data_IF_767680163654
#
_entry.id   IF_767680163654
#
_cell.length_a   1.000
_cell.length_b   1.000
_cell.length_c   1.000
_cell.angle_alpha   90.00
_cell.angle_beta   90.00
_cell.angle_gamma   90.00
#
_symmetry.space_group_name_H-M   'P 1'
#
loop_
_entity.id
_entity.type
_entity.pdbx_description
1 polymer ?
#
# COMPACT_ATOMS: atom_id res chain seq x y z
N UNK A 1 -13.66 -22.79 -5.68
CA UNK A 1 -11.96 -22.31 -5.00
C UNK A 1 -12.55 -21.93 -3.17
N UNK A 2 -11.35 -22.16 -2.78
CA UNK A 2 -11.38 -21.80 -1.20
C UNK A 2 -10.90 -20.78 -1.40
N UNK A 3 -11.86 -19.83 0.33
CA UNK A 3 -11.13 -18.45 0.46
C UNK A 3 -9.70 -18.27 1.20
N UNK A 4 -8.55 -17.50 0.82
CA UNK A 4 -7.56 -17.75 1.63
C UNK A 4 -7.63 -16.95 2.54
N UNK A 5 -7.08 -17.57 4.01
CA UNK A 5 -7.34 -16.88 5.27
C UNK A 5 -5.97 -16.44 5.80
N UNK A 6 -4.55 -16.82 5.19
CA UNK A 6 -3.87 -16.40 5.57
C UNK A 6 -3.19 -15.29 4.45
N UNK A 7 -2.40 -14.60 4.90
CA UNK A 7 -1.59 -13.18 4.21
C UNK A 7 -0.05 -13.28 4.38
N UNK A 8 0.59 -13.69 3.13
CA UNK A 8 1.72 -12.72 2.85
C UNK A 8 2.08 -11.56 2.42
N UNK A 9 2.37 -10.75 2.93
CA UNK A 9 2.57 -9.43 2.32
C UNK A 9 3.87 -9.62 1.58
N UNK A 10 4.13 -8.71 0.62
CA UNK A 10 5.35 -8.78 -0.32
C UNK A 10 6.54 -8.37 0.33
N UNK A 11 7.57 -9.42 0.08
CA UNK A 11 8.61 -9.45 1.01
C UNK A 11 8.71 -9.52 2.49
N UNK A 12 7.81 -10.03 2.71
CA UNK A 12 7.52 -9.52 4.04
C UNK A 12 7.14 -8.92 5.01
N UNK A 13 7.13 -7.56 4.33
CA UNK A 13 6.67 -6.32 4.73
C UNK A 13 6.22 -6.03 5.63
N UNK A 14 6.10 -5.32 7.37
CA UNK A 14 5.10 -5.89 8.09
C UNK A 14 5.21 -4.26 8.85
N UNK A 15 3.86 -3.58 8.97
CA UNK A 15 4.09 -2.92 10.80
C UNK A 15 2.41 -3.32 10.94
N UNK A 16 2.18 -2.68 12.00
CA UNK A 16 1.40 -2.63 12.97
C UNK A 16 -0.48 -2.18 12.03
N UNK A 17 -0.19 -0.93 11.38
CA UNK A 17 -1.02 -0.78 10.19
C UNK A 17 -1.00 -1.74 8.92
N UNK A 18 -0.27 -2.35 8.25
CA UNK A 18 -0.42 -3.17 7.67
C UNK A 18 -1.18 -4.46 7.69
N UNK A 19 -1.17 -4.93 9.06
CA UNK A 19 -1.70 -5.65 10.01
C UNK A 19 -3.03 -5.86 10.04
N UNK A 20 -3.34 -4.40 10.53
CA UNK A 20 -4.63 -4.09 10.67
C UNK A 20 -5.51 -4.00 9.25
N UNK A 21 -4.52 -3.64 8.02
CA UNK A 21 -5.68 -3.53 6.78
C UNK A 21 -5.60 -5.21 6.58
N UNK A 22 -4.24 -5.64 6.81
CA UNK A 22 -5.03 -7.08 7.01
C UNK A 22 -6.26 -7.90 7.13
N UNK A 23 -5.96 -7.53 8.56
CA UNK A 23 -7.30 -7.92 9.47
C UNK A 23 -8.75 -7.40 9.06
N UNK A 24 -8.84 -5.97 8.45
CA UNK A 24 -10.01 -5.25 8.03
C UNK A 24 -10.48 -6.21 6.07
N UNK A 25 -9.39 -6.72 5.84
CA UNK A 25 -9.66 -7.75 4.57
C UNK A 25 -10.18 -9.26 4.58
N UNK A 26 -10.46 -9.44 5.93
CA UNK A 26 -10.98 -10.75 6.10
C UNK A 26 -9.88 -12.10 6.65
N UNK A 27 -8.62 -11.65 6.45
CA UNK A 27 -7.50 -12.71 7.28
C UNK A 27 -7.04 -12.92 8.47
N UNK A 28 -6.74 -14.14 9.00
CA UNK A 28 -7.00 -14.08 9.82
C UNK A 28 -5.26 -14.73 10.46
N UNK A 29 -4.52 -14.38 9.35
CA UNK A 29 -2.99 -14.69 9.90
C UNK A 29 -2.42 -13.97 8.48
N UNK A 30 -1.00 -13.22 9.28
CA UNK A 30 0.33 -12.81 7.99
C UNK A 30 1.48 -13.77 8.71
N UNK A 31 2.27 -13.74 7.75
CA UNK A 31 3.89 -14.22 8.27
C UNK A 31 4.37 -12.61 7.71
N UNK A 32 5.40 -12.51 8.72
CA UNK A 32 6.49 -11.62 8.50
C UNK A 32 7.56 -11.98 9.10
N UNK A 33 9.03 -11.22 9.13
CA UNK A 33 10.07 -11.75 9.67
C UNK A 33 10.66 -11.86 11.11
N UNK A 34 10.83 -12.98 11.69
CA UNK A 34 11.93 -13.18 13.04
C UNK A 34 12.96 -12.48 13.69
N UNK A 35 12.61 -10.71 13.73
CA UNK A 35 13.86 -10.39 14.03
C UNK A 35 14.20 -10.20 15.62
N UNK A 36 15.24 -10.30 15.64
CA UNK A 36 15.64 -10.09 17.47
C UNK A 36 15.37 -8.83 17.47
N UNK A 37 15.30 -7.71 16.29
CA UNK A 37 15.34 -6.27 17.21
C UNK A 37 13.54 -5.83 17.76
N UNK A 38 12.25 -6.85 17.19
CA UNK A 38 11.03 -6.58 17.24
C UNK A 38 10.76 -7.89 18.50
N UNK A 39 11.76 -9.47 18.71
CA UNK A 39 10.93 -10.47 18.98
C UNK A 39 11.45 -10.16 20.81
N UNK A 40 13.03 -9.05 20.93
CA UNK A 40 13.68 -9.29 22.01
C UNK A 40 14.42 -10.61 22.43
N UNK A 41 13.67 -10.88 23.81
CA UNK A 41 14.24 -12.17 24.29
C UNK A 41 13.07 -13.25 23.77
N UNK A 42 11.72 -12.95 23.07
CA UNK A 42 11.33 -14.41 23.03
C UNK A 42 11.73 -14.78 21.45
N UNK A 43 11.09 -16.20 21.14
CA UNK A 43 11.57 -16.75 20.18
C UNK A 43 10.48 -16.31 18.68
N UNK A 44 11.34 -16.39 17.51
CA UNK A 44 9.90 -16.62 16.17
C UNK A 44 9.16 -18.18 16.41
N UNK A 45 9.27 -19.00 17.48
CA UNK A 45 8.81 -20.39 17.01
C UNK A 45 7.58 -20.40 17.73
N UNK A 46 7.00 -19.04 18.32
CA UNK A 46 5.89 -19.00 18.81
C UNK A 46 4.51 -17.86 17.64
N UNK A 47 3.13 -18.52 18.31
CA UNK A 47 2.03 -17.32 17.50
C UNK A 47 2.00 -16.52 18.51
N UNK A 48 2.58 -15.39 17.60
CA UNK A 48 1.74 -13.82 17.99
C UNK A 48 0.39 -13.50 17.39
N UNK A 49 0.39 -12.18 18.41
CA UNK A 49 -1.01 -10.89 17.74
C UNK A 49 -0.44 -9.71 17.61
N UNK A 50 -0.96 -9.07 16.34
CA UNK A 50 -0.62 -7.69 16.31
C UNK A 50 -0.68 -6.65 17.36
N UNK A 51 -0.06 -6.02 17.67
CA UNK A 51 -0.51 -5.07 18.28
C UNK A 51 -1.81 -4.02 17.81
N UNK A 52 -2.68 -3.85 18.30
CA UNK A 52 -4.07 -3.16 17.63
C UNK A 52 -4.92 -3.73 16.75
N UNK A 53 -5.04 -5.06 16.61
CA UNK A 53 -5.52 -6.11 15.80
C UNK A 53 -5.62 -7.39 16.67
N UNK A 54 -6.59 -8.42 15.58
CA UNK A 54 -6.71 -9.72 16.25
C UNK A 54 -6.22 -10.42 15.87
N UNK A 55 -5.48 -10.43 14.65
CA UNK A 55 -4.74 -11.27 13.26
C UNK A 55 -3.68 -11.56 14.13
N UNK A 56 -3.36 -12.77 13.76
CA UNK A 56 -2.25 -13.59 14.41
C UNK A 56 -0.89 -13.63 13.11
N UNK A 57 -0.10 -13.57 14.09
CA UNK A 57 1.06 -13.46 13.51
C UNK A 57 2.33 -14.75 13.67
N UNK A 58 2.22 -15.15 12.17
CA UNK A 58 3.62 -16.46 12.44
C UNK A 58 4.93 -15.80 12.01
N UNK A 59 6.14 -15.79 12.70
CA UNK A 59 7.24 -15.06 12.92
C UNK A 59 8.21 -16.33 12.07
N UNK A 60 9.03 -15.98 10.83
CA UNK A 60 9.69 -16.57 9.90
C UNK A 60 11.21 -16.79 11.00
N UNK A 61 11.35 -17.98 10.93
CA UNK A 61 12.70 -18.34 11.96
C UNK A 61 13.69 -18.08 11.00
N UNK A 62 14.40 -16.96 11.12
CA UNK A 62 15.47 -16.35 9.33
C UNK A 62 16.72 -17.61 9.78
N UNK A 63 17.11 -18.21 10.76
CA UNK A 63 18.10 -18.81 10.71
C UNK A 63 18.15 -20.29 9.97
N UNK A 64 17.01 -21.39 10.49
CA UNK A 64 16.88 -22.70 9.99
C UNK A 64 16.21 -21.86 8.72
N UNK A 65 15.59 -21.08 7.93
CA UNK A 65 15.67 -20.83 6.91
C UNK A 65 16.65 -20.46 5.91
N UNK A 66 17.36 -19.69 6.06
CA UNK A 66 18.35 -19.37 5.73
C UNK A 66 19.67 -20.31 5.22
N UNK A 67 19.59 -21.21 6.52
CA UNK A 67 20.42 -22.65 6.28
C UNK A 67 20.18 -23.23 5.01
N UNK A 68 18.91 -23.25 4.38
CA UNK A 68 18.17 -24.36 3.34
C UNK A 68 18.45 -22.93 2.32
N UNK A 69 17.88 -21.79 2.13
CA UNK A 69 17.93 -20.36 1.41
C UNK A 69 19.07 -20.20 0.75
N UNK A 70 20.03 -20.22 1.42
CA UNK A 70 21.60 -19.72 1.35
C UNK A 70 22.96 -20.19 1.50
N UNK A 71 22.93 -21.18 2.40
CA UNK A 71 24.34 -22.05 3.10
C UNK A 71 23.92 -23.35 2.53
N UNK A 72 22.80 -24.05 1.67
CA UNK A 72 22.87 -25.48 1.16
C UNK A 72 23.88 -25.93 0.52
N UNK A 73 24.81 -25.20 -0.07
CA UNK A 73 25.94 -25.79 -0.76
C UNK A 73 27.04 -25.07 -0.35
N UNK A 74 27.38 -23.91 1.05
CA UNK A 74 28.36 -23.46 1.25
C UNK A 74 29.43 -24.53 2.00
N UNK A 75 30.37 -25.07 1.30
CA UNK A 75 31.41 -25.99 1.73
C UNK A 75 31.86 -25.44 2.88
N UNK A 76 32.36 -24.15 3.20
CA UNK A 76 33.00 -23.80 4.09
C UNK A 76 32.35 -23.62 5.86
N UNK A 77 31.00 -23.37 5.49
CA UNK A 77 29.95 -23.73 7.00
C UNK A 77 30.16 -24.85 7.59
N UNK A 78 30.54 -25.19 9.01
CA UNK A 78 31.27 -25.82 9.68
C UNK A 78 30.01 -27.14 10.10
N UNK A 79 28.69 -26.89 9.02
CA UNK A 79 27.43 -27.26 9.42
C UNK A 79 26.90 -28.33 8.07
N UNK A 80 28.04 -27.95 6.83
CA UNK A 80 28.04 -28.57 5.70
C UNK A 80 28.18 -30.18 5.49
N UNK A 81 27.43 -31.34 4.83
CA UNK A 81 26.68 -30.63 3.75
C UNK A 81 24.92 -30.76 4.84
N UNK A 82 24.42 -29.94 4.75
CA UNK A 82 23.29 -29.95 5.01
C UNK A 82 22.02 -31.20 4.21
N UNK A 83 22.16 -32.31 6.00
CA UNK A 83 21.07 -33.49 5.22
C UNK A 83 20.16 -33.53 5.67
N UNK A 84 18.64 -34.27 5.56
CA UNK A 84 17.36 -33.91 5.86
C UNK A 84 17.01 -34.20 6.98
N UNK A 85 17.63 -35.51 7.45
CA UNK A 85 17.92 -36.32 8.88
C UNK A 85 18.96 -35.20 9.54
N UNK A 86 20.20 -34.25 9.39
CA UNK A 86 20.27 -33.38 10.11
C UNK A 86 19.27 -32.41 11.02
N UNK A 87 18.44 -31.62 9.61
CA UNK A 87 17.86 -30.74 9.57
C UNK A 87 16.78 -31.18 10.43
N UNK A 88 16.11 -32.65 10.22
CA UNK A 88 14.58 -32.74 10.64
C UNK A 88 15.51 -32.49 12.34
N UNK A 89 16.40 -33.64 12.94
CA UNK A 89 16.97 -33.45 14.31
C UNK A 89 17.09 -31.56 14.89
N UNK A 90 17.24 -30.83 13.88
CA UNK A 90 17.05 -29.31 14.39
C UNK A 90 15.86 -28.86 14.63
N UNK A 91 15.19 -29.22 13.89
CA UNK A 91 13.93 -29.15 14.16
C UNK A 91 12.97 -29.58 15.58
N UNK A 92 13.49 -30.98 15.37
CA UNK A 92 12.79 -31.79 16.91
C UNK A 92 13.56 -31.33 17.79
N UNK A 93 14.66 -30.57 17.78
CA UNK A 93 16.02 -29.96 19.19
C UNK A 93 15.12 -28.67 19.32
N UNK A 94 14.34 -28.01 18.53
CA UNK A 94 14.07 -26.38 18.51
C UNK A 94 12.77 -26.14 19.11
N UNK A 95 12.44 -25.31 20.66
CA UNK A 95 11.70 -25.24 21.45
C UNK A 95 10.39 -24.34 20.40
N UNK A 96 9.41 -24.26 21.02
CA UNK A 96 8.25 -23.84 20.28
C UNK A 96 6.89 -24.26 20.11
N UNK A 97 5.70 -23.60 19.30
CA UNK A 97 5.02 -23.91 19.21
C UNK A 97 4.86 -24.32 17.73
N UNK A 98 5.29 -23.89 17.02
CA UNK A 98 5.50 -23.79 15.41
C UNK A 98 6.53 -23.10 15.02
N UNK A 99 7.53 -23.71 13.50
CA UNK A 99 8.39 -23.37 12.84
C UNK A 99 8.26 -22.86 11.79
N UNK A 100 8.01 -21.59 11.67
CA UNK A 100 8.07 -20.80 10.35
C UNK A 100 8.94 -20.80 9.55
N UNK A 101 8.86 -21.67 8.59
CA UNK A 101 10.21 -21.93 7.58
C UNK A 101 9.89 -21.23 6.43
N UNK A 102 10.28 -20.36 5.99
CA UNK A 102 10.03 -19.79 4.83
C UNK A 102 11.38 -19.46 3.94
N UNK A 103 11.05 -19.62 2.48
CA UNK A 103 12.49 -19.45 1.62
C UNK A 103 11.80 -19.34 0.41
N UNK A 104 12.64 -18.63 -0.80
CA UNK A 104 11.87 -18.37 -1.92
C UNK A 104 11.87 -19.93 -2.78
N UNK A 105 10.18 -19.34 -3.84
CA UNK A 105 10.22 -21.07 -4.23
C UNK A 105 11.75 -21.46 -5.49
N UNK A 106 12.15 -20.75 -5.61
CA UNK A 106 13.04 -20.64 -6.88
C UNK A 106 14.37 -21.03 -5.85
N UNK A 107 14.71 -21.64 -4.86
CA UNK A 107 15.47 -22.37 -3.83
C UNK A 107 15.80 -23.34 -4.82
N UNK A 108 14.68 -24.35 -4.98
CA UNK A 108 14.71 -25.84 -5.28
C UNK A 108 14.38 -25.98 -6.72
N UNK A 109 15.77 -25.59 -7.31
CA UNK A 109 15.82 -26.13 -8.91
C UNK A 109 16.78 -24.99 -9.53
N UNK A 110 16.45 -23.60 -8.94
CA UNK A 110 17.03 -22.78 -10.04
C UNK A 110 18.11 -21.71 -8.93
N UNK A 111 18.14 -21.10 -7.98
CA UNK A 111 19.36 -21.29 -7.32
C UNK A 111 19.77 -22.35 -6.85
N UNK A 112 19.63 -23.41 -6.39
CA UNK A 112 20.35 -24.44 -6.42
C UNK A 112 19.94 -25.64 -7.13
N UNK A 113 20.64 -26.06 -8.21
CA UNK A 113 20.63 -26.94 -9.34
C UNK A 113 20.19 -28.54 -8.73
N UNK A 114 19.38 -29.21 -9.29
CA UNK A 114 19.28 -31.03 -9.19
C UNK A 114 21.11 -31.26 -8.31
N UNK A 115 22.19 -31.38 -8.84
CA UNK A 115 23.64 -31.43 -8.83
C UNK A 115 23.79 -31.20 -7.44
N UNK A 116 23.24 -30.43 -6.59
CA UNK A 116 23.98 -30.01 -5.26
C UNK A 116 22.89 -30.82 -4.46
N UNK A 117 21.89 -31.46 -4.94
CA UNK A 117 21.61 -32.47 -3.62
C UNK A 117 20.13 -32.20 -3.42
N UNK A 118 19.74 -30.30 -3.39
CA UNK A 118 19.17 -29.75 -3.06
C UNK A 118 17.19 -30.38 -3.29
N UNK A 119 16.89 -31.44 -4.19
CA UNK A 119 15.62 -31.73 -4.92
C UNK A 119 15.85 -33.13 -4.51
N UNK A 120 16.86 -33.71 -3.82
CA UNK A 120 16.82 -34.89 -2.77
C UNK A 120 16.63 -34.62 -1.05
N UNK A 121 17.61 -33.84 -0.48
CA UNK A 121 17.06 -32.98 0.75
C UNK A 121 15.31 -32.72 0.82
N UNK A 122 14.92 -32.04 -0.36
CA UNK A 122 12.91 -31.91 -0.01
C UNK A 122 12.63 -33.37 -0.26
N UNK A 123 13.23 -34.42 -1.16
CA UNK A 123 11.94 -35.38 -1.05
C UNK A 123 12.30 -36.00 0.43
N UNK A 124 13.67 -36.18 0.97
CA UNK A 124 13.16 -36.98 2.46
C UNK A 124 12.84 -36.33 3.42
N UNK A 125 12.84 -34.81 3.50
CA UNK A 125 13.11 -34.25 4.57
C UNK A 125 11.39 -34.24 4.81
N UNK A 126 10.40 -34.60 4.49
CA UNK A 126 9.08 -35.60 5.38
C UNK A 126 9.28 -36.43 6.02
N UNK A 127 9.60 -37.20 5.10
CA UNK A 127 9.82 -38.24 6.00
C UNK A 127 10.98 -38.15 7.10
N UNK A 128 11.92 -37.79 7.50
CA UNK A 128 12.40 -37.53 8.46
C UNK A 128 12.16 -36.75 9.38
N UNK A 129 11.22 -35.51 9.34
CA UNK A 129 10.26 -35.06 10.10
C UNK A 129 9.55 -35.88 10.79
N UNK A 130 9.03 -36.89 10.24
CA UNK A 130 8.05 -37.70 10.49
C UNK A 130 8.63 -38.94 11.85
N UNK A 131 10.05 -39.10 11.56
CA UNK A 131 10.37 -39.87 12.77
C UNK A 131 10.52 -39.05 14.04
N UNK A 132 10.53 -37.79 13.92
CA UNK A 132 10.04 -37.07 15.61
C UNK A 132 8.78 -36.94 15.89
N UNK A 133 8.45 -37.87 16.74
CA UNK A 133 7.13 -37.82 17.94
C UNK A 133 6.73 -36.34 18.11
N UNK A 134 7.25 -35.56 18.23
CA UNK A 134 7.36 -34.04 18.46
C UNK A 134 7.18 -33.41 17.44
N UNK A 135 7.31 -33.54 16.15
CA UNK A 135 6.99 -33.09 15.10
C UNK A 135 5.85 -33.44 14.15
N UNK A 136 5.30 -32.13 13.63
CA UNK A 136 4.06 -32.64 12.77
C UNK A 136 4.13 -31.42 11.87
N UNK A 137 3.70 -31.73 10.36
CA UNK A 137 3.06 -30.86 9.33
C UNK A 137 2.04 -30.11 9.83
N UNK A 138 1.65 -28.77 8.96
CA UNK A 138 0.20 -28.25 9.31
C UNK A 138 0.60 -26.99 8.54
N UNK A 139 -0.63 -26.35 7.95
CA UNK A 139 -0.67 -25.07 7.23
C UNK A 139 -0.83 -23.93 8.18
N UNK A 140 -0.50 -23.09 7.53
CA UNK A 140 -0.15 -21.64 8.43
C UNK A 140 -1.71 -21.79 9.38
N UNK A 141 -3.09 -21.84 8.51
CA UNK A 141 -3.98 -21.63 9.57
C UNK A 141 -4.40 -22.55 10.65
N UNK A 142 -4.17 -24.16 10.36
CA UNK A 142 -3.99 -24.76 11.08
C UNK A 142 -3.24 -24.56 12.21
N UNK A 143 -2.04 -24.18 12.11
CA UNK A 143 -0.95 -23.57 13.11
C UNK A 143 -1.64 -22.61 13.82
N UNK A 144 -1.84 -21.79 13.43
CA UNK A 144 -2.75 -20.15 13.86
C UNK A 144 -3.87 -20.77 14.89
N UNK A 145 -5.09 -21.37 14.51
CA UNK A 145 -6.06 -22.34 14.82
C UNK A 145 -5.61 -23.12 16.36
N UNK A 146 -4.82 -23.67 16.20
CA UNK A 146 -4.04 -24.38 17.26
C UNK A 146 -4.26 -23.63 18.61
N UNK A 147 -3.10 -23.13 18.21
CA UNK A 147 -2.61 -22.20 19.53
C UNK A 147 -3.07 -20.96 19.82
N UNK A 148 -3.62 -20.57 21.23
CA UNK A 148 -3.54 -19.12 21.15
C UNK A 148 -2.30 -18.20 21.16
N UNK A 149 -2.24 -17.10 20.62
CA UNK A 149 -1.07 -16.53 20.95
C UNK A 149 -0.03 -15.97 22.10
N UNK A 150 1.08 -16.22 22.05
CA UNK A 150 1.82 -16.09 23.17
C UNK A 150 2.07 -14.88 23.70
N UNK A 151 2.03 -13.68 22.93
CA UNK A 151 2.00 -12.39 23.47
C UNK A 151 2.05 -11.71 22.20
N UNK A 152 1.89 -10.12 22.34
CA UNK A 152 1.73 -9.68 21.49
C UNK A 152 3.14 -8.32 20.57
N UNK A 153 3.37 -8.70 18.89
CA UNK A 153 4.01 -8.02 18.66
C UNK A 153 3.82 -6.55 18.42
N UNK A 154 4.70 -5.98 18.73
CA UNK A 154 4.63 -4.35 18.72
C UNK A 154 6.01 -3.61 17.24
N UNK A 155 5.66 -3.79 16.45
CA UNK A 155 6.18 -2.81 14.59
C UNK A 155 5.40 -1.69 14.53
N UNK A 156 6.24 -0.82 15.19
CA UNK A 156 5.44 1.01 14.32
C UNK A 156 5.87 1.20 13.03
N UNK A 157 5.14 2.04 12.65
CA UNK A 157 4.89 2.76 11.11
C UNK A 157 6.47 2.71 10.68
N UNK A 158 7.68 3.75 11.59
CA UNK A 158 8.58 4.49 11.30
C UNK A 158 9.83 2.95 11.23
N UNK A 159 9.37 1.85 12.06
CA UNK A 159 10.13 0.82 12.11
C UNK A 159 9.82 -0.74 11.61
N UNK A 160 9.01 -0.01 10.22
CA UNK A 160 9.14 -1.50 9.06
C UNK A 160 9.65 -2.02 8.49
N UNK A 161 9.25 -3.90 9.19
CA UNK A 161 10.37 -4.58 8.53
C UNK A 161 10.16 -5.19 7.59
N UNK A 162 10.95 -5.96 6.89
CA UNK A 162 11.63 -7.12 5.83
C UNK A 162 11.95 -8.57 6.12
N UNK A 163 11.86 -8.91 5.07
CA UNK A 163 13.03 -10.42 5.09
C UNK A 163 14.19 -9.80 4.49
N UNK A 164 13.93 -8.69 3.07
CA UNK A 164 15.17 -8.28 2.36
C UNK A 164 16.34 -7.79 3.08
N UNK A 165 17.08 -8.33 2.42
CA UNK A 165 19.07 -7.64 2.54
C UNK A 165 19.04 -7.56 4.63
N UNK A 166 20.53 -6.83 4.26
CA UNK A 166 20.80 -7.07 5.89
C UNK A 166 20.00 -6.28 7.22
N UNK A 167 19.87 -4.92 6.34
CA UNK A 167 19.38 -4.45 7.12
C UNK A 167 17.87 -4.54 7.91
N UNK A 168 16.94 -5.81 7.31
CA UNK A 168 15.34 -6.26 6.86
C UNK A 168 14.54 -5.03 6.84
N UNK A 169 14.33 -3.65 6.81
CA UNK A 169 13.83 -2.87 6.61
C UNK A 169 13.33 -2.32 5.13
N UNK A 170 12.76 -1.17 4.78
CA UNK A 170 12.00 -0.76 3.77
C UNK A 170 13.26 0.23 2.88
N UNK A 171 14.48 -0.17 2.96
CA UNK A 171 15.59 0.17 2.21
C UNK A 171 15.73 -0.43 1.13
N UNK A 172 15.67 -1.63 0.92
CA UNK A 172 15.49 -2.34 -0.39
C UNK A 172 14.71 -1.41 -1.25
N UNK A 173 13.73 -0.84 -1.03
CA UNK A 173 12.61 -0.23 -2.19
C UNK A 173 12.38 1.24 -2.09
N UNK A 174 13.39 1.71 -0.68
CA UNK A 174 12.92 3.28 -0.15
C UNK A 174 14.11 3.57 0.51
N UNK A 175 15.10 3.08 0.24
CA UNK A 175 16.44 3.61 0.68
C UNK A 175 16.97 4.85 -0.37
N UNK A 176 16.92 5.19 -1.18
CA UNK A 176 17.46 6.10 -1.83
C UNK A 176 16.34 6.98 -2.51
N UNK A 177 16.24 8.24 -3.52
CA UNK A 177 16.04 9.44 -3.74
C UNK A 177 15.03 8.97 -4.79
N UNK A 178 16.09 8.00 -6.08
CA UNK A 178 15.42 7.64 -7.42
C UNK A 178 13.86 6.50 -6.99
N UNK A 179 14.01 5.43 -5.53
CA UNK A 179 12.63 4.74 -5.14
C UNK A 179 11.76 6.08 -4.57
N UNK A 180 12.30 6.96 -3.74
CA UNK A 180 11.07 7.88 -3.23
C UNK A 180 10.18 8.57 -4.32
N UNK A 181 10.85 9.16 -5.03
CA UNK A 181 10.90 9.69 -6.38
C UNK A 181 9.36 9.05 -6.64
N UNK A 182 9.56 7.72 -7.67
CA UNK A 182 8.91 7.03 -8.20
C UNK A 182 7.64 6.43 -7.61
N UNK A 183 8.18 6.02 -6.07
CA UNK A 183 6.95 5.67 -5.53
C UNK A 183 6.09 6.79 -4.63
N UNK A 184 6.32 8.21 -5.05
CA UNK A 184 5.37 9.36 -4.72
C UNK A 184 4.84 9.11 -5.76
N UNK A 185 5.33 9.39 -6.68
CA UNK A 185 4.64 9.58 -7.57
C UNK A 185 3.42 8.75 -8.56
N UNK A 186 3.91 7.22 -8.19
CA UNK A 186 3.28 6.27 -8.56
C UNK A 186 1.99 6.44 -7.63
N UNK A 187 2.21 7.11 -6.25
CA UNK A 187 1.28 7.16 -5.28
C UNK A 187 -0.19 8.04 -5.72
N UNK A 188 0.50 8.98 -5.96
CA UNK A 188 -0.42 10.54 -6.69
C UNK A 188 -0.70 9.61 -7.83
N UNK A 189 -0.60 8.92 -8.67
CA UNK A 189 -1.39 9.20 -9.90
C UNK A 189 -2.54 7.95 -9.55
N UNK A 190 -2.79 7.24 -7.88
CA UNK A 190 -3.41 6.36 -7.99
C UNK A 190 -5.07 7.17 -7.77
N UNK A 191 -5.45 8.40 -7.61
CA UNK A 191 -6.18 9.24 -7.33
C UNK A 191 -7.00 9.52 -8.76
N UNK A 192 -6.49 10.35 -10.10
CA UNK A 192 -7.08 10.56 -10.82
C UNK A 192 -7.15 8.51 -12.25
N UNK A 193 -6.40 8.04 -11.52
CA UNK A 193 -6.68 6.41 -12.03
C UNK A 193 -8.69 5.93 -11.56
N UNK A 194 -8.28 6.15 -10.15
CA UNK A 194 -9.80 5.68 -9.53
C UNK A 194 -10.74 6.38 -10.37
N UNK A 195 -10.49 8.01 -9.96
CA UNK A 195 -11.79 8.85 -10.24
C UNK A 195 -12.12 7.93 -11.80
N UNK A 196 -11.31 8.04 -12.67
CA UNK A 196 -11.23 7.58 -14.29
C UNK A 196 -12.30 6.14 -14.34
N UNK A 197 -12.27 5.77 -13.46
CA UNK A 197 -13.23 4.40 -13.01
C UNK A 197 -12.93 3.46 -14.23
N UNK A 198 -11.38 3.42 -15.33
CA UNK A 198 -11.80 2.60 -16.33
C UNK A 198 -10.68 1.42 -15.89
N UNK A 199 -11.16 -0.17 -15.96
CA UNK A 199 -10.59 -1.11 -15.74
C UNK A 199 -9.19 -1.21 -16.44
N UNK A 200 -8.79 -0.62 -17.39
CA UNK A 200 -7.70 -0.53 -18.19
C UNK A 200 -6.66 0.06 -17.26
N UNK A 201 -7.07 1.44 -17.23
CA UNK A 201 -6.16 2.49 -16.37
C UNK A 201 -5.70 1.82 -15.09
N UNK A 202 -7.00 0.96 -14.46
CA UNK A 202 -6.93 0.83 -13.04
C UNK A 202 -5.86 -0.81 -13.03
N UNK A 203 -6.03 -1.49 -14.13
CA UNK A 203 -5.06 -2.41 -13.87
C UNK A 203 -3.12 -1.83 -14.39
N UNK A 204 -3.33 -0.66 -15.62
CA UNK A 204 -1.57 -0.32 -15.75
C UNK A 204 -1.70 -0.10 -14.28
N UNK A 205 -2.06 0.86 -13.34
CA UNK A 205 -1.77 1.36 -12.37
C UNK A 205 -1.47 0.55 -11.44
N UNK A 206 -2.46 -0.60 -11.04
CA UNK A 206 -1.85 -2.33 -10.01
C UNK A 206 -0.55 -2.51 -10.77
N UNK A 207 -0.27 -2.85 -12.18
CA UNK A 207 0.92 -3.79 -12.46
C UNK A 207 2.02 -2.62 -12.45
N UNK A 208 1.70 -1.05 -11.99
CA UNK A 208 3.20 -0.33 -12.05
C UNK A 208 3.66 -0.48 -10.22
N UNK A 209 2.88 -0.72 -9.14
CA UNK A 209 2.82 -0.83 -8.00
C UNK A 209 3.70 -2.16 -7.62
N UNK A 210 4.20 -2.88 -8.35
CA UNK A 210 4.75 -4.38 -8.12
C UNK A 210 6.83 -3.94 -8.00
N UNK A 211 6.72 -4.43 -6.69
CA UNK A 211 7.46 -3.90 -5.40
C UNK A 211 9.03 -4.16 -6.46
N UNK A 212 9.14 -4.67 -7.52
CA UNK A 212 10.33 -4.98 -8.37
C UNK A 212 11.15 -3.62 -9.27
N UNK A 213 10.24 -3.07 -9.23
CA UNK A 213 10.51 -1.78 -10.06
C UNK A 213 11.19 -1.02 -8.78
N UNK A 214 10.24 -0.66 -7.76
CA UNK A 214 11.51 -0.22 -7.17
C UNK A 214 12.83 -0.47 -6.48
N UNK A 215 12.68 -2.27 -6.31
CA UNK A 215 14.15 -2.62 -6.27
C UNK A 215 15.21 -2.73 -7.16
N UNK A 216 14.99 -2.39 -8.59
CA UNK A 216 15.59 -2.24 -9.34
C UNK A 216 16.28 -0.77 -9.51
N UNK A 217 15.85 0.11 -8.66
CA UNK A 217 16.39 1.46 -8.50
C UNK A 217 17.37 1.89 -7.18
N UNK A 218 17.53 0.48 -6.67
CA UNK A 218 18.34 0.45 -5.29
C UNK A 218 19.78 0.73 -6.02
N UNK A 219 20.54 1.76 -4.86
CA UNK A 219 22.02 1.83 -5.14
C UNK A 219 22.78 1.20 -3.82
N UNK A 220 22.34 0.29 -3.37
CA UNK A 220 23.11 -0.32 -2.25
C UNK A 220 24.42 -1.22 -2.89
N UNK A 221 25.54 -0.85 -2.00
CA UNK A 221 26.64 -1.89 -2.64
C UNK A 221 26.87 -2.73 -1.71
N UNK A 222 27.76 -3.70 -1.66
CA UNK A 222 28.48 -4.49 -1.12
C UNK A 222 27.11 -6.07 -1.65
N UNK A 223 27.41 -6.82 -0.24
CA UNK A 223 26.49 -8.30 -0.68
C UNK A 223 25.59 -8.02 -1.29
N UNK A 224 24.12 -7.18 -1.06
CA UNK A 224 22.77 -6.86 -1.34
C UNK A 224 23.05 -5.91 -2.46
N UNK A 225 24.34 -5.20 -2.55
CA UNK A 225 24.43 -4.45 -3.78
C UNK A 225 24.76 -5.35 -5.10
N UNK A 226 25.63 -6.31 -5.18
CA UNK A 226 25.73 -7.69 -5.82
C UNK A 226 24.25 -8.52 -6.68
N UNK A 227 23.15 -8.34 -5.02
CA UNK A 227 21.74 -9.07 -5.77
C UNK A 227 20.82 -8.59 -6.32
N UNK A 228 21.09 -6.64 -6.12
CA UNK A 228 20.41 -6.15 -6.45
C UNK A 228 20.45 -5.68 -8.35
N UNK A 229 22.19 -5.47 -8.65
CA UNK A 229 22.79 -5.59 -10.10
C UNK A 229 22.37 -6.64 -10.31
N UNK A 230 22.31 -8.01 -10.24
CA UNK A 230 22.00 -9.26 -10.76
C UNK A 230 21.02 -9.49 -11.34
N UNK A 231 19.86 -9.22 -10.62
CA UNK A 231 18.16 -9.27 -11.15
C UNK A 231 17.93 -7.85 -11.86
N UNK A 232 19.09 -7.22 -11.69
CA UNK A 232 18.31 -5.85 -12.21
C UNK A 232 18.13 -6.19 -14.52
N UNK A 233 16.89 -6.26 -14.69
CA UNK A 233 16.52 -6.05 -16.07
C UNK A 233 17.28 -4.93 -16.68
N UNK A 234 17.83 -3.47 -16.36
CA UNK A 234 17.53 -2.58 -16.61
C UNK A 234 19.35 -2.17 -16.69
N UNK A 235 20.28 -2.92 -16.15
CA UNK A 235 21.40 -3.37 -15.88
C UNK A 235 21.99 -1.76 -15.19
N UNK A 236 21.23 -0.83 -14.73
CA UNK A 236 22.01 0.05 -14.35
C UNK A 236 20.45 0.86 -13.21
N UNK A 237 20.54 1.32 -12.14
CA UNK A 237 19.05 1.72 -11.33
C UNK A 237 18.99 3.37 -12.12
N UNK A 238 19.84 3.81 -12.65
CA UNK A 238 19.31 5.34 -13.06
C UNK A 238 18.37 4.88 -14.50
N UNK A 239 18.77 3.83 -15.23
CA UNK A 239 18.05 3.70 -16.81
C UNK A 239 16.51 2.50 -16.22
N UNK A 240 16.62 2.16 -14.98
CA UNK A 240 15.78 1.70 -14.30
C UNK A 240 14.68 2.54 -13.86
N UNK A 241 15.03 3.84 -12.91
CA UNK A 241 14.28 5.06 -12.91
C UNK A 241 13.91 5.84 -13.79
N UNK A 242 14.29 6.10 -14.94
CA UNK A 242 14.17 6.89 -16.26
C UNK A 242 12.93 6.33 -17.34
N UNK A 243 13.13 4.88 -17.17
CA UNK A 243 11.84 4.08 -17.83
C UNK A 243 11.42 4.24 -16.90
N UNK A 244 11.16 3.94 -15.65
CA UNK A 244 9.93 3.54 -14.65
C UNK A 244 8.65 5.47 -14.56
N UNK A 245 9.52 6.60 -14.33
CA UNK A 245 8.99 7.59 -14.15
C UNK A 245 9.06 8.05 -15.75
N UNK A 246 9.90 7.88 -16.85
CA UNK A 246 8.86 8.23 -18.32
C UNK A 246 7.11 7.27 -18.40
N UNK A 247 7.06 5.72 -18.00
CA UNK A 247 5.76 5.27 -18.25
C UNK A 247 4.81 5.60 -17.02
N UNK A 248 5.42 6.09 -16.00
CA UNK A 248 4.32 6.69 -15.10
C UNK A 248 3.78 7.98 -15.55
N UNK A 249 4.89 8.99 -16.18
CA UNK A 249 3.78 10.01 -16.68
C UNK A 249 3.35 9.95 -17.83
N UNK A 250 3.54 9.22 -18.55
CA UNK A 250 2.57 8.73 -19.83
C UNK A 250 1.11 8.16 -19.29
N UNK A 251 1.15 7.23 -17.86
CA UNK A 251 0.23 7.37 -17.63
C UNK A 251 -0.92 8.44 -16.89
N UNK A 252 -0.09 9.47 -16.21
CA UNK A 252 -0.29 10.14 -16.19
C UNK A 252 -0.80 11.20 -17.29
N UNK A 253 -0.41 11.84 -18.11
CA UNK A 253 -1.07 12.76 -19.09
C UNK A 253 -1.99 12.06 -19.95
N UNK A 254 -2.03 10.27 -19.86
CA UNK A 254 -2.84 10.38 -20.90
C UNK A 254 -4.33 9.50 -19.92
N UNK A 255 -4.45 9.73 -18.01
CA UNK A 255 -5.43 9.55 -17.31
C UNK A 255 -5.88 11.26 -17.72
N UNK A 256 -5.30 12.22 -18.03
CA UNK A 256 -5.46 13.89 -17.52
C UNK A 256 -6.47 13.94 -19.01
N UNK A 257 -5.74 13.44 -20.10
CA UNK A 257 -6.48 13.39 -21.38
C UNK A 257 -7.50 12.43 -21.58
N UNK A 258 -8.01 11.89 -21.06
CA UNK A 258 -9.39 10.95 -21.06
C UNK A 258 -10.41 11.85 -19.80
N UNK A 259 -9.68 12.38 -18.40
CA UNK A 259 -10.85 12.78 -17.74
C UNK A 259 -11.31 14.42 -18.31
N UNK A 260 -10.56 14.69 -19.52
CA UNK A 260 -10.64 16.41 -20.27
C UNK A 260 -12.02 15.72 -21.01
N UNK A 261 -12.48 14.52 -21.64
CA UNK A 261 -13.24 13.84 -22.75
C UNK A 261 -14.48 14.13 -22.46
N UNK A 262 -15.78 14.83 -22.78
CA UNK A 262 -16.93 15.10 -22.86
C UNK A 262 -17.61 14.35 -21.58
N UNK A 263 -17.43 12.84 -21.66
CA UNK A 263 -18.02 11.54 -21.37
C UNK A 263 -17.53 11.37 -19.37
N UNK A 264 -16.32 12.05 -19.39
CA UNK A 264 -16.34 12.23 -17.90
C UNK A 264 -15.90 13.99 -17.35
N UNK A 265 -15.93 15.06 -17.90
CA UNK A 265 -16.04 15.76 -17.35
C UNK A 265 -16.69 15.76 -15.86
N UNK A 266 -18.02 15.21 -15.93
CA UNK A 266 -18.58 15.56 -14.42
C UNK A 266 -17.82 14.53 -13.24
N UNK A 267 -16.48 13.45 -13.81
CA UNK A 267 -15.86 13.09 -12.89
C UNK A 267 -15.11 13.89 -12.52
N UNK A 268 -14.53 14.62 -13.06
CA UNK A 268 -13.06 15.91 -13.45
C UNK A 268 -13.81 16.70 -12.35
N UNK A 269 -15.27 17.03 -12.55
CA UNK A 269 -15.56 18.25 -11.78
C UNK A 269 -16.09 17.87 -10.18
N UNK A 270 -15.93 16.40 -9.75
CA UNK A 270 -16.65 16.52 -8.62
C UNK A 270 -15.30 15.74 -7.87
N UNK A 271 -14.41 15.73 -8.55
CA UNK A 271 -12.49 14.99 -8.01
C UNK A 271 -12.67 16.02 -6.54
N UNK A 272 -11.40 15.68 -5.69
CA UNK A 272 -10.81 16.43 -5.00
C UNK A 272 -9.74 17.39 -5.33
N UNK A 273 -9.39 18.71 -4.94
CA UNK A 273 -8.54 19.20 -6.25
C UNK A 273 -7.09 18.83 -5.08
N UNK A 274 -5.93 19.48 -4.85
CA UNK A 274 -4.61 18.91 -4.00
C UNK A 274 -4.60 20.34 -3.14
N UNK A 275 -4.24 20.07 -1.92
CA UNK A 275 -4.57 20.94 -0.21
C UNK A 275 -4.06 22.17 -0.84
N UNK A 276 -2.91 22.59 -1.84
CA UNK A 276 -2.99 24.03 -2.25
C UNK A 276 -3.77 24.81 -2.99
N UNK A 277 -4.70 24.11 -3.44
CA UNK A 277 -5.64 24.68 -4.31
C UNK A 277 -7.15 24.45 -4.01
N UNK A 278 -7.58 24.28 -2.67
CA UNK A 278 -8.67 24.14 -2.01
C UNK A 278 -9.15 25.34 -1.80
N UNK A 279 -10.65 25.72 -1.26
CA UNK A 279 -11.23 26.67 -1.27
C UNK A 279 -11.32 27.38 0.53
N UNK A 280 -10.15 27.97 0.54
CA UNK A 280 -10.28 28.37 2.07
C UNK A 280 -11.31 29.72 2.59
N UNK A 281 -11.70 29.52 3.59
CA UNK A 281 -12.87 30.02 4.40
C UNK A 281 -12.15 31.33 5.50
N UNK A 282 -12.71 32.67 5.37
CA UNK A 282 -12.14 33.69 5.83
C UNK A 282 -13.65 34.41 6.70
N UNK A 283 -13.73 35.08 7.22
CA UNK A 283 -14.20 35.75 7.53
C UNK A 283 -14.24 37.37 7.94
N UNK A 284 -13.17 37.80 7.27
CA UNK A 284 -12.50 39.46 6.63
C UNK A 284 -11.27 38.89 6.49
N UNK A 285 -10.39 40.12 6.25
CA UNK A 285 -9.14 40.19 5.95
C UNK A 285 -7.96 39.83 6.68
N UNK A 286 -7.21 38.34 6.85
CA UNK A 286 -6.36 38.42 7.48
C UNK A 286 -6.89 37.29 8.46
N UNK A 287 -8.60 37.23 8.44
CA UNK A 287 -8.79 36.24 9.39
C UNK A 287 -9.18 34.69 8.98
N UNK A 288 -8.76 33.79 8.89
CA UNK A 288 -9.36 32.42 8.19
C UNK A 288 -9.74 31.75 9.27
N UNK A 289 -10.92 31.16 8.91
CA UNK A 289 -11.65 30.39 9.61
C UNK A 289 -10.96 28.69 10.45
N UNK A 290 -10.45 29.06 9.38
CA UNK A 290 -9.15 27.60 9.70
C UNK A 290 -10.11 26.48 8.83
N UNK A 291 -11.48 26.40 8.37
CA UNK A 291 -11.88 25.41 7.05
C UNK A 291 -11.57 25.92 5.64
N UNK A 292 -10.94 24.62 4.95
CA UNK A 292 -10.70 24.58 3.82
C UNK A 292 -11.84 23.45 3.18
N UNK A 293 -12.16 23.79 2.02
CA UNK A 293 -12.52 22.98 1.02
C UNK A 293 -11.74 22.31 -0.38
N UNK A 294 -11.72 21.24 -0.08
CA UNK A 294 -10.89 20.43 -1.93
C UNK A 294 -11.73 19.87 -2.62
N UNK A 295 -13.29 19.76 -2.43
CA UNK A 295 -14.46 19.31 -3.32
C UNK A 295 -15.59 19.99 -3.21
N UNK A 296 -16.57 19.82 -4.14
CA UNK A 296 -17.78 20.33 -4.53
C UNK A 296 -18.65 19.65 -3.06
N UNK A 297 -18.33 18.65 -2.40
CA UNK A 297 -19.00 17.67 -1.79
C UNK A 297 -18.29 18.80 -0.13
N UNK A 298 -17.13 18.84 -0.20
CA UNK A 298 -16.61 19.82 1.32
C UNK A 298 -17.20 20.70 1.33
N UNK A 299 -16.92 21.58 -0.11
CA UNK A 299 -17.43 22.90 -0.01
C UNK A 299 -18.75 23.21 0.20
N UNK A 300 -20.19 22.15 -0.19
CA UNK A 300 -21.20 22.30 0.14
C UNK A 300 -21.37 21.81 1.70
N UNK A 301 -20.65 20.81 2.43
CA UNK A 301 -20.18 20.37 3.66
C UNK A 301 -20.15 21.65 4.68
N UNK A 302 -19.39 22.85 4.60
CA UNK A 302 -19.06 23.59 4.76
C UNK A 302 -19.32 24.40 5.09
N UNK A 303 -20.45 25.00 3.82
CA UNK A 303 -21.16 26.41 3.56
C UNK A 303 -22.42 26.30 4.33
N UNK A 304 -22.73 24.85 4.88
CA UNK A 304 -23.88 24.57 5.77
C UNK A 304 -23.93 25.26 6.91
N UNK A 305 -22.58 25.48 7.57
CA UNK A 305 -22.54 25.62 9.12
C UNK A 305 -21.45 26.60 8.88
N UNK A 306 -20.41 27.34 8.37
CA UNK A 306 -19.96 28.45 7.98
C UNK A 306 -20.26 29.41 8.70
N UNK A 307 -19.79 30.35 9.18
CA UNK A 307 -20.52 31.94 9.87
C UNK A 307 -20.58 32.70 9.00
N UNK A 308 -21.78 33.25 8.71
CA UNK A 308 -22.65 34.19 7.93
C UNK A 308 -21.59 34.74 7.75
N UNK A 309 -20.87 35.81 8.16
CA UNK A 309 -19.70 36.78 7.67
C UNK A 309 -18.90 36.13 6.97
N UNK A 310 -18.80 34.99 6.77
CA UNK A 310 -17.44 34.17 6.30
C UNK A 310 -18.33 34.16 4.75
N UNK A 311 -19.40 34.05 4.37
CA UNK A 311 -20.43 33.67 3.32
C UNK A 311 -20.43 35.30 3.11
N UNK A 312 -20.79 36.54 3.35
CA UNK A 312 -20.89 37.72 3.19
C UNK A 312 -19.60 37.80 2.63
N UNK A 313 -18.38 38.12 3.05
CA UNK A 313 -17.17 38.53 3.27
C UNK A 313 -16.78 37.62 1.65
N UNK A 314 -16.69 36.27 1.36
CA UNK A 314 -16.14 35.59 0.14
C UNK A 314 -17.62 36.28 -1.27
N UNK A 315 -18.86 36.24 -0.45
CA UNK A 315 -19.90 36.42 -1.93
C UNK A 315 -19.30 37.99 -2.28
N UNK A 316 -19.69 38.97 -1.59
CA UNK A 316 -18.71 40.52 -2.15
C UNK A 316 -17.92 40.54 -2.49
N UNK A 317 -17.14 39.93 -2.27
CA UNK A 317 -15.46 39.58 -3.45
C UNK A 317 -15.49 38.60 -4.48
N UNK A 318 -16.52 37.70 -4.94
CA UNK A 318 -17.10 37.37 -6.46
C UNK A 318 -15.75 36.01 -5.34
N UNK A 319 -15.32 35.69 -4.60
CA UNK A 319 -14.09 34.63 -4.75
C UNK A 319 -15.29 33.12 -4.61
N UNK A 320 -16.39 33.00 -4.54
CA UNK A 320 -17.08 31.37 -4.95
C UNK A 320 -16.89 31.49 -6.27
N UNK A 321 -17.50 32.01 -7.09
CA UNK A 321 -17.37 31.72 -8.42
C UNK A 321 -15.74 31.60 -9.13
N UNK A 322 -15.02 32.58 -8.55
CA UNK A 322 -13.58 32.79 -9.11
C UNK A 322 -12.83 31.05 -9.00
N UNK A 323 -13.49 30.01 -7.91
CA UNK A 323 -13.02 28.81 -7.51
C UNK A 323 -13.30 28.14 -7.91
N UNK A 324 -14.74 27.92 -8.33
CA UNK A 324 -15.75 27.58 -8.96
C UNK A 324 -15.00 27.23 -10.61
N UNK A 325 -14.45 28.42 -11.12
CA UNK A 325 -14.12 28.67 -12.20
C UNK A 325 -12.99 28.04 -12.75
N UNK A 326 -11.63 28.80 -12.10
CA UNK A 326 -10.25 28.65 -11.73
C UNK A 326 -9.82 27.62 -11.42
N UNK A 327 -10.30 26.71 -10.12
CA UNK A 327 -10.08 25.45 -9.88
C UNK A 327 -10.77 24.42 -10.53
N UNK A 328 -11.74 24.26 -9.95
CA UNK A 328 -13.10 23.32 -10.05
C UNK A 328 -13.43 23.18 -11.83
N UNK A 329 -13.58 23.77 -12.52
CA UNK A 329 -13.71 24.30 -13.98
C UNK A 329 -15.16 23.97 -14.37
N UNK A 330 -15.89 24.48 -13.51
CA UNK A 330 -17.48 23.95 -13.49
C UNK A 330 -18.38 25.81 -13.74
N UNK A 331 -18.08 25.89 -15.18
CA UNK A 331 -18.74 26.94 -16.05
C UNK A 331 -20.16 26.74 -15.20
N UNK A 332 -20.89 26.03 -15.79
CA UNK A 332 -22.50 26.17 -15.10
C UNK A 332 -22.70 26.34 -13.75
N UNK A 333 -21.73 26.24 -12.91
CA UNK A 333 -22.04 26.61 -11.53
C UNK A 333 -21.35 27.73 -11.17
N UNK A 334 -20.57 28.32 -11.77
CA UNK A 334 -20.22 29.49 -11.95
C UNK A 334 -20.99 30.30 -12.27
N UNK A 335 -21.35 30.02 -13.51
CA UNK A 335 -22.93 31.34 -13.93
C UNK A 335 -23.56 31.33 -12.75
N UNK A 336 -23.99 30.24 -12.11
CA UNK A 336 -25.14 30.68 -11.25
C UNK A 336 -25.02 31.03 -10.04
N UNK A 337 -23.38 30.94 -9.88
CA UNK A 337 -22.82 31.79 -8.51
C UNK A 337 -23.07 33.01 -8.49
N UNK A 338 -22.26 33.64 -10.01
CA UNK A 338 -22.25 34.92 -10.86
C UNK A 338 -23.53 35.77 -10.49
N UNK A 339 -24.65 34.77 -10.54
CA UNK A 339 -25.91 35.53 -10.69
C UNK A 339 -26.96 35.97 -9.44
N UNK A 340 -25.93 35.52 -8.62
CA UNK A 340 -26.63 35.68 -6.98
C UNK A 340 -26.10 36.88 -6.45
N UNK A 341 -27.17 37.68 -5.61
CA UNK A 341 -26.79 38.90 -4.91
C UNK A 341 -25.44 38.94 -4.58
N UNK A 342 -24.69 39.94 -4.50
CA UNK A 342 -23.33 40.34 -3.61
C UNK A 342 -23.34 40.48 -2.40
N UNK A 343 -24.31 41.03 -2.29
CA UNK A 343 -24.99 41.77 -0.75
C UNK A 343 -26.13 41.30 -0.77
N UNK A 344 -26.32 41.02 0.70
CA UNK A 344 -27.27 41.05 1.36
C UNK A 344 -27.55 41.68 2.90
N UNK A 345 -28.78 41.89 3.45
CA UNK A 345 -28.92 42.15 4.73
C UNK A 345 -28.47 41.08 5.94
N UNK A 346 -29.57 39.97 5.25
CA UNK A 346 -29.52 38.70 5.85
C UNK A 346 -29.24 37.50 4.60
N UNK A 347 -28.03 37.25 5.39
CA UNK A 347 -27.44 36.00 4.24
C UNK A 347 -28.18 34.61 4.00
N UNK A 348 -28.46 34.50 5.46
CA UNK A 348 -29.01 32.88 5.56
C UNK A 348 -29.85 32.68 4.22
N UNK A 349 -31.10 33.38 3.74
CA UNK A 349 -31.55 32.85 2.14
C UNK A 349 -30.61 32.61 1.00
N UNK A 350 -29.81 33.46 1.11
CA UNK A 350 -28.44 33.23 0.05
C UNK A 350 -27.97 32.44 0.11
N UNK A 351 -27.47 31.46 1.67
CA UNK A 351 -27.08 30.65 1.84
C UNK A 351 -27.70 29.23 1.06
N UNK A 352 -29.32 29.19 1.99
CA UNK A 352 -29.78 28.52 1.40
C UNK A 352 -30.14 27.79 -0.24
N UNK A 353 -30.38 29.11 -0.75
CA UNK A 353 -30.12 28.95 -2.35
C UNK A 353 -28.96 28.49 -3.19
N UNK A 354 -27.67 28.70 -2.47
CA UNK A 354 -26.46 28.03 -2.60
C UNK A 354 -26.07 26.81 -2.51
N UNK A 355 -26.75 26.58 -1.06
CA UNK A 355 -27.01 25.25 -1.09
C UNK A 355 -27.90 24.20 -1.65
N UNK A 356 -28.85 24.54 -2.33
CA UNK A 356 -29.81 24.11 -3.54
C UNK A 356 -28.77 23.71 -4.30
N UNK A 357 -28.80 25.17 -5.32
CA UNK A 357 -27.58 24.94 -6.56
C UNK A 357 -26.44 24.23 -6.51
N UNK A 358 -25.48 23.91 -4.90
CA UNK A 358 -24.67 23.08 -5.09
C UNK A 358 -24.99 21.59 -5.28
N UNK A 359 -26.02 21.23 -4.35
CA UNK A 359 -26.84 20.01 -4.05
C UNK A 359 -27.24 19.69 -5.53
N UNK A 360 -28.38 20.54 -5.90
CA UNK A 360 -28.95 20.12 -7.42
C UNK A 360 -27.74 19.73 -8.65
N UNK A 361 -26.38 20.78 -8.72
CA UNK A 361 -25.34 20.35 -9.19
C UNK A 361 -24.60 18.78 -9.17
N UNK A 362 -24.26 18.87 -8.32
CA UNK A 362 -23.50 17.75 -7.55
C UNK A 362 -24.39 16.57 -7.90
N UNK A 363 -25.96 16.22 -7.51
CA UNK A 363 -26.38 15.04 -7.97
C UNK A 363 -26.75 15.03 -9.66
N UNK A 364 -26.88 15.76 -10.11
CA UNK A 364 -26.80 16.19 -11.69
C UNK A 364 -25.38 15.04 -11.94
N UNK A 365 -24.37 15.81 -11.37
CA UNK A 365 -23.01 15.15 -12.00
C UNK A 365 -22.65 13.80 -11.43
N UNK A 366 -23.45 13.18 -10.08
CA UNK A 366 -23.09 12.05 -9.39
C UNK A 366 -24.06 11.38 -10.35
N UNK A 367 -25.05 11.51 -10.68
CA UNK A 367 -26.49 10.95 -11.85
C UNK A 367 -25.77 10.42 -13.44
N UNK A 368 -25.02 11.60 -13.66
CA UNK A 368 -24.35 10.97 -15.06
C UNK A 368 -23.14 9.80 -14.77
N UNK A 369 -22.24 10.12 -13.63
CA UNK A 369 -21.71 8.93 -13.44
C UNK A 369 -21.99 7.70 -12.95
N UNK A 370 -22.74 7.48 -12.44
CA UNK A 370 -24.11 6.24 -12.41
C UNK A 370 -24.26 5.68 -14.11
N UNK A 371 -24.62 6.66 -14.72
CA UNK A 371 -25.17 6.31 -15.81
C UNK A 371 -24.20 5.60 -16.46
N UNK A 372 -22.72 6.10 -16.88
CA UNK A 372 -21.61 5.76 -17.42
C UNK A 372 -21.14 4.08 -16.85
N UNK A 373 -21.10 3.93 -15.76
CA UNK A 373 -20.58 2.87 -14.85
C UNK A 373 -21.61 1.98 -14.96
N UNK A 374 -22.82 2.01 -15.31
CA UNK A 374 -23.61 0.90 -15.78
C UNK A 374 -23.85 0.39 -16.62
N UNK A 375 -23.37 1.48 -17.95
CA UNK A 375 -23.24 0.90 -19.35
C UNK A 375 -22.01 -0.05 -19.21
N UNK A 376 -21.16 -0.08 -18.60
CA UNK A 376 -19.79 -0.93 -18.34
C UNK A 376 -19.26 -2.15 -17.62
N UNK A 377 -20.55 -2.74 -16.55
CA UNK A 377 -21.02 -3.66 -15.65
C UNK A 377 -21.66 -4.33 -17.06
#
# INVERSE_FOLDING_TARGET
>A
GEEPKTFENTECIYNNEIAKTVEELGYEAIVTEGLPRVLGWRSPNYIYKAKGSSIKVLMRNHRLSDDIGFRFTSTEWDQWPLTADKYASWLASTPGQVITIFLDYETFGEHYWRESGILDFLRWLPSEVEKHSNLRWCTPLEAVNRYNPMDEVDVPKNATISWADEERDLSAWLGNELQKVSFNTLKEVGLPVKHLGDTTFLRLWRHLQTSDHLYYMSTKKGGSGVVHETFNPYGDPVKAFSTFITVVSDLIARCHLELEKPRFRFRRLLRKVPHGMGFRFFQGFARPTGLTANSLEEFYHILRSVDSKSISFHLGRGDFERWLSQVIGDEKLTKLFASLPKTAEDVEPLRDEMLRILKERIEELKRKDAEVTEKRG
#
